data_IF_781530618318
#
_entry.id   IF_781530618318
#
_cell.length_a   1.000
_cell.length_b   1.000
_cell.length_c   1.000
_cell.angle_alpha   90.00
_cell.angle_beta   90.00
_cell.angle_gamma   90.00
#
_symmetry.space_group_name_H-M   'P 1'
#
loop_
_entity.id
_entity.type
_entity.pdbx_description
1 polymer ?
#
# COMPACT_ATOMS: atom_id res chain seq x y z
N UNK A 1 -11.48 8.97 21.41
CA UNK A 1 -10.55 8.14 21.01
C UNK A 1 -9.99 7.39 21.55
N UNK A 2 -10.41 6.47 22.91
CA UNK A 2 -9.97 5.17 23.59
C UNK A 2 -11.33 4.70 23.23
N UNK A 3 -12.26 4.89 22.71
CA UNK A 3 -13.68 4.17 21.96
C UNK A 3 -13.63 3.67 20.55
N UNK A 4 -12.87 4.77 19.91
CA UNK A 4 -12.22 4.03 18.33
C UNK A 4 -10.86 3.43 18.03
N UNK A 5 -10.15 3.35 18.90
CA UNK A 5 -8.88 2.81 19.19
C UNK A 5 -9.47 1.02 19.36
N UNK A 6 -10.51 1.17 19.93
CA UNK A 6 -10.98 -0.58 20.19
C UNK A 6 -11.98 -1.04 19.19
N UNK A 7 -12.55 0.16 18.69
CA UNK A 7 -13.34 -0.30 17.10
C UNK A 7 -12.56 -1.08 16.40
N UNK A 8 -11.22 -0.22 16.36
CA UNK A 8 -9.62 -0.15 15.00
C UNK A 8 -9.43 -1.74 15.46
N UNK A 9 -9.14 -2.03 16.73
CA UNK A 9 -8.61 -3.57 16.77
C UNK A 9 -9.74 -4.32 16.99
N UNK A 10 -10.73 -4.05 17.06
CA UNK A 10 -11.72 -4.94 16.60
C UNK A 10 -11.99 -6.02 15.02
N UNK A 11 -12.08 -4.79 13.99
CA UNK A 11 -11.62 -4.93 13.03
C UNK A 11 -10.68 -5.61 12.76
N UNK A 12 -9.11 -5.25 12.85
CA UNK A 12 -8.26 -5.84 12.71
C UNK A 12 -8.20 -7.29 13.28
N UNK A 13 -9.06 -7.31 14.39
CA UNK A 13 -8.84 -8.86 14.89
C UNK A 13 -9.64 -9.67 13.95
N UNK A 14 -10.88 -9.29 13.63
CA UNK A 14 -11.63 -9.62 12.75
C UNK A 14 -11.27 -10.35 11.06
N UNK A 15 -10.50 -9.40 10.66
CA UNK A 15 -9.59 -9.26 9.06
C UNK A 15 -8.50 -10.53 9.70
N UNK A 16 -7.58 -10.19 10.61
CA UNK A 16 -6.70 -11.37 10.80
C UNK A 16 -7.41 -12.73 11.47
N UNK A 17 -8.36 -12.81 11.48
CA UNK A 17 -9.27 -14.10 12.11
C UNK A 17 -9.52 -14.59 10.85
N UNK A 18 -10.41 -13.78 9.92
CA UNK A 18 -10.82 -14.21 8.80
C UNK A 18 -9.76 -15.02 7.23
N UNK A 19 -8.15 -14.55 7.80
CA UNK A 19 -7.27 -14.88 7.28
C UNK A 19 -6.79 -15.99 7.85
N UNK A 20 -6.94 -16.12 9.55
CA UNK A 20 -6.20 -17.64 9.92
C UNK A 20 -7.42 -18.95 9.41
N UNK A 21 -8.80 -18.58 9.73
CA UNK A 21 -9.83 -19.45 9.18
C UNK A 21 -9.81 -20.24 7.73
N UNK A 22 -8.84 -19.40 6.85
CA UNK A 22 -8.65 -19.50 5.97
C UNK A 22 -7.71 -20.91 5.66
N UNK A 23 -6.51 -19.94 6.40
CA UNK A 23 -5.15 -21.21 6.37
C UNK A 23 -5.48 -22.31 7.31
N UNK A 24 -6.21 -22.57 7.99
CA UNK A 24 -6.14 -23.49 8.85
C UNK A 24 -7.35 -24.69 8.33
N UNK A 25 -8.36 -23.73 7.97
CA UNK A 25 -9.44 -25.06 6.84
C UNK A 25 -9.08 -25.33 6.29
N UNK A 26 -8.13 -24.44 5.27
CA UNK A 26 -7.81 -25.15 3.70
C UNK A 26 -6.41 -26.12 3.82
N UNK A 27 -5.76 -25.83 5.24
CA UNK A 27 -4.32 -26.78 5.14
C UNK A 27 -5.07 -28.18 5.05
N UNK A 28 -6.06 -28.89 5.38
CA UNK A 28 -6.56 -29.88 5.55
C UNK A 28 -7.36 -30.48 3.62
N UNK A 29 -7.03 -29.39 2.95
CA UNK A 29 -7.91 -29.85 1.75
C UNK A 29 -6.49 -29.89 0.54
N UNK A 30 -5.31 -29.44 1.01
CA UNK A 30 -3.59 -29.20 0.51
C UNK A 30 -3.57 -30.37 -0.32
N UNK A 31 -3.65 -30.90 -1.76
CA UNK A 31 -3.02 -31.28 -2.89
C UNK A 31 -1.62 -31.18 -3.06
N UNK A 32 -0.72 -31.60 -2.27
CA UNK A 32 0.83 -31.66 -3.38
C UNK A 32 1.27 -31.09 -4.65
N UNK A 33 0.47 -32.22 -5.10
CA UNK A 33 -0.02 -32.34 -6.36
C UNK A 33 -0.27 -30.96 -7.53
N UNK A 34 -0.88 -30.27 -6.80
CA UNK A 34 -1.52 -28.81 -7.46
C UNK A 34 -0.05 -28.04 -7.28
N UNK A 35 1.10 -28.17 -6.64
CA UNK A 35 2.68 -27.56 -6.28
C UNK A 35 3.51 -28.03 -7.90
N UNK A 36 3.07 -28.62 -8.87
CA UNK A 36 3.56 -29.57 -9.80
C UNK A 36 3.24 -29.29 -10.85
N UNK A 37 3.99 -28.44 -12.08
CA UNK A 37 5.27 -28.11 -11.62
C UNK A 37 5.05 -26.50 -10.81
N UNK A 38 6.54 -26.37 -9.76
CA UNK A 38 6.20 -25.77 -8.89
C UNK A 38 6.88 -23.93 -9.57
N UNK A 39 7.55 -24.16 -10.59
CA UNK A 39 7.82 -23.01 -11.71
C UNK A 39 7.70 -22.93 -12.92
N UNK A 40 6.29 -22.94 -13.12
CA UNK A 40 5.86 -23.07 -14.42
C UNK A 40 6.41 -22.11 -15.67
N UNK A 41 6.51 -20.85 -14.97
CA UNK A 41 6.79 -19.74 -15.87
C UNK A 41 7.97 -19.08 -15.57
N UNK A 42 9.44 -20.10 -14.75
CA UNK A 42 10.42 -19.61 -14.24
C UNK A 42 10.39 -18.47 -13.45
N UNK A 43 12.06 -18.20 -12.90
CA UNK A 43 12.30 -16.97 -12.09
C UNK A 43 12.03 -15.79 -13.35
N UNK A 44 12.78 -15.89 -14.07
CA UNK A 44 13.03 -14.58 -14.25
C UNK A 44 12.58 -14.71 -16.38
N UNK A 45 11.41 -14.54 -16.16
CA UNK A 45 10.52 -14.84 -17.89
C UNK A 45 9.41 -13.71 -18.15
N UNK A 46 9.84 -12.88 -19.65
CA UNK A 46 8.89 -12.42 -19.80
C UNK A 46 8.03 -12.23 -20.07
N UNK A 47 7.19 -13.99 -19.82
CA UNK A 47 5.83 -14.15 -19.70
C UNK A 47 5.18 -13.59 -18.05
N UNK A 48 5.84 -13.49 -17.23
CA UNK A 48 5.57 -12.82 -15.44
C UNK A 48 6.21 -14.20 -15.03
N UNK A 49 7.33 -14.40 -14.85
CA UNK A 49 7.67 -15.46 -13.56
C UNK A 49 7.77 -14.86 -12.30
N UNK A 50 8.30 -15.66 -11.49
CA UNK A 50 8.35 -15.71 -9.73
C UNK A 50 8.65 -13.57 -9.48
N UNK A 51 9.58 -12.77 -10.21
CA UNK A 51 9.94 -11.64 -10.02
C UNK A 51 9.12 -10.67 -10.60
N UNK A 52 8.30 -11.44 -11.51
CA UNK A 52 7.11 -10.11 -12.20
C UNK A 52 5.36 -10.54 -11.06
N UNK A 53 5.68 -11.61 -10.99
CA UNK A 53 4.68 -11.68 -9.70
C UNK A 53 5.02 -10.85 -8.47
N UNK A 54 6.12 -11.33 -7.68
CA UNK A 54 6.62 -10.30 -6.86
C UNK A 54 6.77 -8.92 -6.99
N UNK A 55 6.70 -8.25 -7.92
CA UNK A 55 6.30 -6.87 -8.35
C UNK A 55 4.68 -6.63 -8.20
N UNK A 56 3.79 -7.67 -8.72
CA UNK A 56 2.44 -7.70 -8.76
C UNK A 56 1.75 -7.32 -7.28
N UNK A 57 2.72 -8.24 -6.58
CA UNK A 57 1.74 -8.67 -5.08
C UNK A 57 2.65 -7.84 -3.73
N UNK A 58 3.66 -7.14 -4.22
CA UNK A 58 4.36 -6.31 -3.69
C UNK A 58 3.05 -4.80 -3.26
N UNK A 59 1.93 -4.85 -3.81
CA UNK A 59 0.59 -4.35 -3.92
C UNK A 59 0.18 -4.90 -2.69
N UNK A 60 0.53 -6.00 -2.33
CA UNK A 60 -0.18 -5.97 -0.76
C UNK A 60 0.73 -5.67 0.70
N UNK A 61 1.65 -5.36 0.48
CA UNK A 61 3.06 -4.97 1.41
C UNK A 61 1.86 -3.42 1.50
N UNK A 62 1.63 -2.53 1.05
CA UNK A 62 1.39 -1.08 0.91
C UNK A 62 0.47 -1.19 1.98
N UNK A 63 0.68 0.12 2.54
CA UNK A 63 -0.18 0.70 4.18
C UNK A 63 0.63 0.69 5.28
N UNK A 64 1.91 -0.02 5.37
CA UNK A 64 3.07 0.33 6.57
C UNK A 64 3.23 1.42 6.79
N UNK A 65 3.03 2.28 6.11
CA UNK A 65 4.04 3.80 5.88
C UNK A 65 2.47 4.25 7.21
N UNK A 66 1.32 3.65 6.80
CA UNK A 66 0.07 4.91 7.59
C UNK A 66 -0.08 4.80 8.84
N UNK A 67 1.00 3.86 9.63
CA UNK A 67 1.79 4.34 10.78
C UNK A 67 2.56 5.49 11.43
N UNK A 68 2.87 5.57 10.45
CA UNK A 68 3.56 7.17 10.44
C UNK A 68 2.87 8.05 10.89
N UNK A 69 1.72 8.29 10.24
CA UNK A 69 0.83 9.35 10.17
C UNK A 69 0.40 9.57 11.87
N UNK A 70 0.14 8.35 12.38
CA UNK A 70 -0.14 8.24 14.05
C UNK A 70 1.10 9.20 14.96
N UNK A 71 2.38 9.20 14.28
CA UNK A 71 3.12 9.73 15.46
C UNK A 71 3.47 10.53 16.26
N UNK A 72 2.42 11.52 16.42
CA UNK A 72 2.27 12.30 17.20
C UNK A 72 1.34 12.02 18.41
N UNK A 73 0.40 10.72 18.36
CA UNK A 73 -0.38 9.75 19.07
C UNK A 73 -0.04 8.71 19.88
N UNK A 74 1.60 8.41 19.67
CA UNK A 74 2.01 7.24 20.42
C UNK A 74 3.15 7.49 20.90
N UNK A 75 2.67 7.00 22.11
CA UNK A 75 3.70 6.87 23.48
C UNK A 75 5.01 6.61 23.01
N UNK A 76 5.89 7.21 23.03
CA UNK A 76 7.51 7.34 23.00
C UNK A 76 7.54 6.33 21.43
N UNK A 77 7.43 7.20 20.70
CA UNK A 77 6.97 7.28 19.10
C UNK A 77 8.83 7.04 18.50
N UNK A 78 9.65 7.19 19.39
CA UNK A 78 11.04 6.68 18.79
C UNK A 78 11.22 5.08 19.24
N UNK A 79 10.72 4.36 19.91
CA UNK A 79 10.92 3.33 19.83
C UNK A 79 9.32 2.59 19.51
N UNK A 80 8.26 2.86 19.49
CA UNK A 80 6.85 2.22 19.40
C UNK A 80 6.49 2.26 17.79
N UNK A 81 7.40 3.05 16.93
CA UNK A 81 6.77 3.50 15.58
C UNK A 81 7.77 2.65 14.58
N UNK A 82 8.71 2.24 14.90
CA UNK A 82 9.71 1.46 14.11
C UNK A 82 9.04 -0.06 14.71
N UNK A 83 8.75 -0.72 15.84
CA UNK A 83 8.53 -2.16 16.47
C UNK A 83 7.04 -1.95 15.67
N UNK A 84 6.07 -0.93 15.44
CA UNK A 84 4.75 -1.30 14.98
C UNK A 84 5.12 -1.41 13.43
N UNK A 85 5.88 -0.88 12.51
CA UNK A 85 5.95 -0.73 11.11
C UNK A 85 6.83 -2.08 11.27
N UNK A 86 7.77 -2.60 11.59
CA UNK A 86 8.29 -3.92 11.32
C UNK A 86 8.16 -5.16 11.64
N UNK A 87 6.66 -5.30 12.86
CA UNK A 87 6.21 -5.76 13.27
C UNK A 87 4.60 -5.98 12.70
N UNK A 88 4.25 -5.01 11.98
CA UNK A 88 2.99 -5.31 10.98
C UNK A 88 3.74 -5.98 9.75
N UNK A 89 4.85 -5.67 9.22
CA UNK A 89 5.46 -6.24 7.99
C UNK A 89 5.54 -7.41 8.00
N UNK A 90 5.99 -8.33 9.19
CA UNK A 90 6.54 -9.33 9.26
C UNK A 90 5.21 -10.63 9.59
N UNK A 91 4.27 -9.98 10.45
CA UNK A 91 2.66 -10.70 10.70
C UNK A 91 2.56 -10.72 9.11
N UNK A 92 1.80 -10.10 8.74
CA UNK A 92 1.42 -9.53 7.30
C UNK A 92 2.61 -10.90 6.38
N UNK A 93 3.95 -10.31 6.25
CA UNK A 93 4.54 -11.74 5.54
C UNK A 93 4.14 -13.12 5.73
N UNK A 94 4.24 -13.55 6.93
CA UNK A 94 3.87 -14.58 7.79
C UNK A 94 2.60 -15.30 6.90
N UNK A 95 1.56 -14.33 6.88
CA UNK A 95 -0.14 -14.52 6.54
C UNK A 95 -0.47 -14.14 5.41
N UNK A 96 0.70 -14.08 4.36
CA UNK A 96 0.48 -13.90 3.27
C UNK A 96 1.14 -15.15 2.08
N UNK A 97 2.25 -15.43 3.26
CA UNK A 97 2.79 -16.82 2.54
C UNK A 97 2.59 -17.83 3.04
N UNK A 98 1.47 -17.67 4.34
CA UNK A 98 0.07 -19.28 4.62
C UNK A 98 -1.14 -19.14 3.56
N UNK A 99 -1.75 -18.00 3.28
CA UNK A 99 -2.23 -17.81 2.25
C UNK A 99 -2.43 -18.26 1.01
N UNK A 100 -0.96 -17.70 0.62
CA UNK A 100 -0.29 -18.36 -0.93
C UNK A 100 0.32 -19.60 -0.66
N UNK A 101 0.26 -20.98 0.18
CA UNK A 101 0.62 -21.80 0.43
C UNK A 101 -0.39 -22.88 0.61
N UNK A 102 -1.46 -22.46 1.29
CA UNK A 102 -2.47 -22.92 0.93
C UNK A 102 -3.96 -22.82 -0.22
N UNK A 103 -3.65 -21.71 -1.12
CA UNK A 103 -4.64 -21.46 -1.84
C UNK A 103 -4.48 -22.10 -3.02
N UNK A 104 -2.41 -22.50 -3.20
CA UNK A 104 -2.19 -22.76 -4.75
C UNK A 104 -2.21 -24.57 -4.08
N UNK A 105 -1.85 -25.05 -2.77
CA UNK A 105 -2.45 -26.22 -2.42
C UNK A 105 -3.90 -26.80 -2.46
N UNK A 106 -4.76 -26.07 -2.87
CA UNK A 106 -5.73 -26.43 -2.52
C UNK A 106 -6.51 -26.05 -4.04
N UNK A 107 -5.93 -25.46 -4.69
CA UNK A 107 -6.54 -25.05 -6.56
C UNK A 107 -5.12 -24.80 -7.20
N UNK A 108 -4.89 -25.69 -8.23
CA UNK A 108 -4.00 -25.74 -9.45
C UNK A 108 -4.12 -23.88 -9.99
N UNK A 109 -2.72 -23.43 -9.68
CA UNK A 109 -2.53 -21.65 -10.33
C UNK A 109 -3.23 -21.37 -11.69
N UNK A 110 -3.63 -22.77 -12.52
CA UNK A 110 -4.32 -21.91 -13.65
C UNK A 110 -5.92 -21.53 -13.23
N UNK A 111 -6.16 -22.06 -12.47
CA UNK A 111 -7.51 -21.47 -12.19
C UNK A 111 -7.90 -20.34 -11.11
N UNK A 112 -6.91 -19.88 -10.54
CA UNK A 112 -7.05 -19.06 -9.66
C UNK A 112 -7.15 -17.51 -10.38
N UNK A 113 -7.36 -17.82 -11.49
CA UNK A 113 -7.46 -16.13 -12.00
C UNK A 113 -8.90 -15.79 -12.13
N UNK A 114 -9.47 -15.71 -11.17
CA UNK A 114 -10.67 -15.37 -10.95
C UNK A 114 -11.15 -14.19 -9.44
N UNK A 115 -12.00 -13.41 -9.70
CA UNK A 115 -12.04 -12.21 -8.89
C UNK A 115 -12.04 -12.35 -7.66
N UNK A 116 -12.13 -13.42 -6.73
CA UNK A 116 -12.16 -13.76 -5.56
C UNK A 116 -11.36 -15.39 -4.99
N UNK A 117 -10.02 -15.29 -5.20
CA UNK A 117 -9.44 -16.80 -5.41
C UNK A 117 -9.36 -17.47 -3.84
N UNK A 118 -9.75 -16.45 -3.13
CA UNK A 118 -9.83 -17.33 -1.50
C UNK A 118 -11.33 -17.95 -1.56
N UNK A 119 -12.31 -17.27 -1.99
CA UNK A 119 -13.55 -17.60 -1.06
C UNK A 119 -13.60 -18.80 -2.70
N UNK A 120 -13.15 -18.32 -3.80
CA UNK A 120 -13.73 -19.68 -4.82
C UNK A 120 -12.41 -21.06 -4.56
N UNK A 121 -11.61 -20.90 -3.50
CA UNK A 121 -10.79 -22.51 -3.67
C UNK A 121 -11.86 -22.74 -2.44
N UNK A 122 -12.45 -22.37 -1.78
CA UNK A 122 -13.28 -22.85 -0.40
C UNK A 122 -14.53 -23.76 -1.01
N UNK A 123 -15.31 -22.92 -2.02
CA UNK A 123 -15.96 -22.82 -3.05
C UNK A 123 -15.52 -24.92 -3.75
N UNK A 124 -14.44 -24.43 -4.28
CA UNK A 124 -14.10 -25.67 -5.17
C UNK A 124 -13.81 -26.82 -4.32
N UNK A 125 -13.37 -27.14 -2.90
CA UNK A 125 -13.80 -27.92 -1.72
C UNK A 125 -15.39 -28.21 -1.58
N UNK A 126 -16.15 -27.83 -1.89
CA UNK A 126 -17.49 -27.98 -1.33
C UNK A 126 -18.09 -26.86 0.11
N UNK A 127 -16.68 -25.84 0.57
CA UNK A 127 -16.90 -25.59 1.38
C UNK A 127 -17.45 -24.15 1.72
N UNK A 128 -18.70 -24.26 0.90
CA UNK A 128 -19.51 -22.99 0.57
C UNK A 128 -19.53 -22.30 1.97
N UNK A 129 -20.39 -22.25 3.01
CA UNK A 129 -20.56 -21.97 4.15
C UNK A 129 -19.33 -21.26 4.73
N UNK A 130 -18.29 -21.95 4.64
CA UNK A 130 -16.89 -21.16 5.01
C UNK A 130 -16.56 -19.94 4.18
N UNK A 131 -16.92 -20.28 2.80
CA UNK A 131 -16.50 -19.31 1.87
C UNK A 131 -17.69 -17.60 1.81
N UNK A 132 -18.70 -18.41 2.53
CA UNK A 132 -19.73 -16.90 2.52
C UNK A 132 -19.12 -15.74 4.01
N UNK A 133 -18.89 -16.95 5.26
CA UNK A 133 -18.03 -16.25 5.95
C UNK A 133 -16.73 -15.37 5.75
N UNK A 134 -16.02 -15.80 4.71
CA UNK A 134 -14.47 -15.46 4.20
C UNK A 134 -15.28 -14.12 3.57
N UNK A 135 -16.13 -14.29 2.70
CA UNK A 135 -16.76 -13.11 1.90
C UNK A 135 -17.43 -12.15 2.53
N UNK A 136 -17.86 -11.86 3.18
CA UNK A 136 -18.53 -11.06 4.44
C UNK A 136 -17.89 -10.32 5.01
N UNK A 137 -16.58 -10.91 5.50
CA UNK A 137 -15.87 -10.22 6.45
C UNK A 137 -14.57 -9.57 5.42
N UNK A 138 -14.51 -10.49 4.15
CA UNK A 138 -13.82 -9.75 3.23
C UNK A 138 -14.27 -8.16 2.84
N UNK A 139 -15.31 -8.04 2.21
CA UNK A 139 -16.32 -7.45 1.82
C UNK A 139 -16.70 -5.83 3.02
N UNK A 140 -16.53 -6.36 3.86
CA UNK A 140 -16.60 -5.61 5.17
C UNK A 140 -15.38 -4.59 5.28
N UNK A 141 -14.15 -5.57 5.40
CA UNK A 141 -13.02 -5.20 5.76
C UNK A 141 -12.14 -4.14 4.54
N UNK A 142 -13.04 -4.36 3.08
CA UNK A 142 -12.61 -3.25 1.85
C UNK A 142 -13.27 -2.23 1.89
N UNK A 143 -14.48 -2.53 2.28
CA UNK A 143 -15.48 -1.46 2.31
C UNK A 143 -14.98 0.02 3.60
N UNK A 144 -14.47 -0.56 4.82
CA UNK A 144 -14.06 0.06 5.43
C UNK A 144 -12.60 0.66 4.91
N UNK A 145 -11.76 0.19 4.77
CA UNK A 145 -10.49 0.36 3.84
C UNK A 145 -10.49 1.88 3.14
N UNK A 146 -12.14 1.26 2.08
CA UNK A 146 -12.32 2.04 1.08
C UNK A 146 -12.79 3.57 1.58
N UNK A 147 -13.57 3.68 2.60
CA UNK A 147 -13.82 4.66 3.15
C UNK A 147 -13.12 5.58 3.99
N UNK A 148 -11.84 4.85 4.45
CA UNK A 148 -10.61 5.43 4.95
C UNK A 148 -9.34 5.72 3.89
N UNK A 149 -9.12 5.55 2.52
CA UNK A 149 -8.75 5.59 2.08
C UNK A 149 -9.34 6.93 1.06
N UNK A 150 -10.74 7.24 0.69
CA UNK A 150 -11.23 8.22 0.45
C UNK A 150 -10.62 9.61 1.12
N UNK A 151 -10.84 9.37 2.50
CA UNK A 151 -10.77 10.04 3.19
C UNK A 151 -9.28 10.97 3.36
N UNK A 152 -8.53 9.88 3.54
CA UNK A 152 -6.79 9.70 3.96
C UNK A 152 -6.65 10.95 2.73
N UNK A 153 -6.81 10.42 1.40
CA UNK A 153 -6.37 11.10 0.04
C UNK A 153 -6.83 12.30 0.43
N UNK A 154 -8.60 12.50 0.26
CA UNK A 154 -8.84 14.26 0.72
C UNK A 154 -8.04 14.80 1.15
N UNK A 155 -7.63 14.71 2.86
CA UNK A 155 -6.78 15.24 3.58
C UNK A 155 -5.26 15.90 3.19
N UNK A 156 -4.88 14.42 1.86
CA UNK A 156 -3.66 15.34 1.20
C UNK A 156 -3.71 16.10 0.22
N UNK A 157 -4.88 16.24 -0.41
CA UNK A 157 -4.97 16.61 -1.46
C UNK A 157 -5.26 18.15 -0.71
N UNK A 158 -6.30 18.60 0.62
CA UNK A 158 -6.67 19.73 1.10
C UNK A 158 -4.99 20.18 1.70
N UNK A 159 -3.78 19.51 2.00
CA UNK A 159 -3.02 20.27 2.97
C UNK A 159 -1.85 20.90 1.39
N UNK A 160 -1.69 19.67 0.27
CA UNK A 160 -1.02 20.35 -0.74
C UNK A 160 -1.92 21.74 -1.34
N UNK A 161 -2.92 22.28 -1.51
CA UNK A 161 -3.71 22.90 -1.69
C UNK A 161 -3.77 24.16 -1.02
N UNK A 162 -3.70 23.92 0.74
CA UNK A 162 -3.75 25.12 1.42
C UNK A 162 -2.43 25.70 1.50
N UNK A 163 -1.32 24.54 0.97
CA UNK A 163 0.20 24.94 0.84
C UNK A 163 0.47 25.91 -0.65
N UNK A 164 -0.89 25.79 -1.34
CA UNK A 164 -0.63 26.90 -2.30
C UNK A 164 -0.69 26.23 -3.76
N UNK A 165 0.15 24.52 -3.56
CA UNK A 165 0.92 24.20 -4.89
C UNK A 165 -0.54 23.32 -5.16
N UNK A 166 -1.55 23.73 -4.96
CA UNK A 166 -2.92 23.31 -5.84
C UNK A 166 -4.11 24.23 -6.01
N UNK A 167 -4.95 24.33 -6.74
CA UNK A 167 -6.02 25.33 -6.89
C UNK A 167 -6.84 25.74 -5.20
N UNK A 168 -6.70 27.06 -5.07
CA UNK A 168 -6.81 27.57 -3.67
C UNK A 168 -8.40 26.96 -3.20
N UNK A 169 -9.23 26.37 -4.32
CA UNK A 169 -10.48 25.79 -3.53
C UNK A 169 -10.33 24.63 -3.12
N UNK A 170 -9.33 23.73 -3.55
CA UNK A 170 -9.04 22.38 -2.58
C UNK A 170 -8.55 22.56 -1.44
N UNK A 171 -7.89 24.07 -0.68
CA UNK A 171 -6.79 23.98 0.35
C UNK A 171 -8.34 24.59 1.29
N UNK A 172 -9.94 24.60 1.16
CA UNK A 172 -11.00 25.26 1.99
C UNK A 172 -11.69 23.74 2.42
N UNK A 173 -11.64 24.64 3.89
CA UNK A 173 -12.42 23.71 4.49
C UNK A 173 -13.92 24.04 4.28
N UNK A 174 -15.02 23.37 4.81
CA UNK A 174 -16.75 24.14 5.38
C UNK A 174 -16.32 23.81 6.49
N UNK A 175 -18.00 24.42 6.71
CA UNK A 175 -18.44 25.07 8.22
C UNK A 175 -18.13 24.18 9.22
N UNK A 176 -18.14 22.69 9.02
CA UNK A 176 -17.90 21.63 9.95
C UNK A 176 -16.46 21.40 10.15
N UNK A 177 -15.32 21.60 9.30
CA UNK A 177 -14.16 21.63 9.42
C UNK A 177 -13.90 20.45 8.10
N UNK A 178 -14.06 20.15 7.28
CA UNK A 178 -14.74 19.01 6.63
C UNK A 178 -13.51 19.63 5.22
N UNK A 179 -12.45 18.71 4.22
CA UNK A 179 -12.48 19.10 2.82
C UNK A 179 -12.97 19.23 1.98
N UNK A 180 -14.44 19.53 2.20
CA UNK A 180 -15.50 19.07 0.96
C UNK A 180 -15.21 18.88 -0.55
N UNK A 181 -14.68 20.06 -0.79
CA UNK A 181 -14.04 19.82 -2.16
C UNK A 181 -12.81 18.91 -2.37
N UNK A 182 -11.93 18.70 -1.66
CA UNK A 182 -11.04 17.67 -1.84
C UNK A 182 -11.73 16.11 -1.73
N UNK A 183 -12.86 16.69 -0.76
CA UNK A 183 -13.34 14.68 -0.45
C UNK A 183 -13.86 14.31 -2.18
N UNK A 184 -14.85 15.42 -2.33
CA UNK A 184 -15.48 15.43 -4.00
C UNK A 184 -14.67 14.93 -5.13
N UNK A 185 -13.33 15.92 -5.50
CA UNK A 185 -12.52 15.77 -6.39
C UNK A 185 -12.12 14.27 -6.28
N UNK A 186 -11.63 13.87 -5.10
CA UNK A 186 -11.21 12.66 -4.88
C UNK A 186 -11.65 11.61 -4.88
N UNK A 187 -13.05 11.64 -4.88
CA UNK A 187 -14.50 10.70 -4.91
C UNK A 187 -14.59 10.24 -6.38
N UNK A 188 -14.92 11.89 -7.01
CA UNK A 188 -14.90 11.32 -8.46
C UNK A 188 -13.87 10.63 -9.41
N UNK A 189 -12.32 10.98 -9.16
CA UNK A 189 -11.73 10.63 -9.40
C UNK A 189 -11.47 8.81 -9.52
N UNK A 190 -11.33 8.47 -8.19
CA UNK A 190 -11.80 7.01 -7.72
C UNK A 190 -12.50 6.23 -8.07
N UNK A 191 -13.46 6.76 -8.24
CA UNK A 191 -14.53 6.46 -9.15
C UNK A 191 -14.34 6.32 -10.54
N UNK A 192 -14.02 6.95 -11.10
CA UNK A 192 -13.93 7.59 -12.86
C UNK A 192 -12.81 6.29 -12.93
N UNK A 193 -11.70 6.05 -11.49
CA UNK A 193 -10.52 5.27 -12.29
C UNK A 193 -10.94 3.60 -12.22
N UNK A 194 -11.85 3.44 -10.72
CA UNK A 194 -12.47 2.55 -10.60
C UNK A 194 -13.39 1.38 -11.36
N UNK A 195 -13.86 2.03 -11.90
CA UNK A 195 -15.20 1.85 -12.93
C UNK A 195 -14.48 1.85 -14.51
N UNK A 196 -13.31 2.24 -15.05
CA UNK A 196 -13.21 2.38 -16.51
C UNK A 196 -11.41 1.50 -16.35
N UNK A 197 -10.96 1.88 -15.24
CA UNK A 197 -9.15 0.95 -15.23
C UNK A 197 -9.30 -0.27 -14.79
N UNK A 198 -8.56 -1.72 -15.16
CA UNK A 198 -8.85 -2.55 -14.93
C UNK A 198 -7.72 -2.69 -14.05
N UNK A 199 -7.98 -3.61 -12.70
CA UNK A 199 -7.60 -3.53 -11.10
C UNK A 199 -6.05 -3.99 -11.22
N UNK A 200 -5.43 -4.60 -12.57
CA UNK A 200 -4.46 -4.79 -12.98
C UNK A 200 -3.22 -3.39 -13.12
N UNK A 201 -3.83 -2.88 -14.17
CA UNK A 201 -3.31 -1.52 -14.56
C UNK A 201 -3.07 -0.85 -13.08
N UNK A 202 -4.11 -0.56 -12.38
CA UNK A 202 -4.16 0.31 -11.54
C UNK A 202 -3.19 -0.47 -10.12
N UNK A 203 -3.13 -1.74 -10.16
CA UNK A 203 -1.80 -2.24 -9.25
C UNK A 203 -0.52 -1.90 -9.85
N UNK A 204 -0.29 -1.81 -10.81
CA UNK A 204 1.08 -1.64 -11.36
C UNK A 204 1.55 0.46 -10.90
N UNK A 205 -0.28 1.12 -11.32
CA UNK A 205 0.14 2.60 -11.36
C UNK A 205 1.02 2.77 -9.72
N UNK A 206 0.08 1.78 -9.25
CA UNK A 206 0.24 2.30 -7.46
C UNK A 206 1.92 1.85 -7.50
N UNK A 207 2.25 0.06 -7.85
CA UNK A 207 3.55 -0.10 -7.36
C UNK A 207 4.56 0.66 -7.63
N UNK A 208 4.24 1.25 -9.44
CA UNK A 208 5.51 2.41 -9.93
C UNK A 208 5.64 3.47 -8.80
N UNK A 209 4.66 4.33 -8.48
CA UNK A 209 4.49 4.97 -7.77
C UNK A 209 5.12 4.94 -6.25
N UNK A 210 4.81 4.23 -5.35
CA UNK A 210 5.29 3.26 -4.40
C UNK A 210 6.73 2.81 -4.09
N UNK A 211 7.18 2.34 -5.09
CA UNK A 211 8.36 1.85 -5.35
C UNK A 211 9.49 3.17 -5.43
N UNK A 212 9.17 4.05 -6.42
CA UNK A 212 9.84 5.44 -6.40
C UNK A 212 10.19 6.16 -5.63
N UNK A 213 8.82 6.07 -4.86
CA UNK A 213 8.92 7.19 -3.18
C UNK A 213 9.53 6.22 -1.93
N UNK A 214 9.63 5.17 -2.14
CA UNK A 214 10.96 4.26 -1.27
C UNK A 214 11.77 3.93 -1.75
N UNK A 215 12.57 4.36 -2.95
CA UNK A 215 13.73 4.67 -3.27
C UNK A 215 14.35 5.89 -3.06
N UNK A 216 13.70 6.98 -3.33
CA UNK A 216 13.66 8.35 -2.54
C UNK A 216 14.15 8.25 -1.00
N UNK A 217 13.24 7.67 -0.31
CA UNK A 217 13.31 7.40 0.93
C UNK A 217 14.84 6.60 1.64
N UNK A 218 14.82 5.68 0.82
CA UNK A 218 16.19 4.80 0.50
C UNK A 218 17.49 5.65 0.90
N UNK A 219 17.41 6.47 0.04
CA UNK A 219 18.63 7.10 -0.14
C UNK A 219 18.53 8.56 0.31
N UNK A 220 17.30 9.35 1.01
CA UNK A 220 17.47 10.42 1.62
C UNK A 220 17.56 9.92 3.06
N UNK A 221 17.66 8.66 3.57
CA UNK A 221 18.61 8.07 5.02
C UNK A 221 19.99 8.62 4.59
N UNK A 222 20.35 8.54 3.37
CA UNK A 222 22.29 8.60 3.66
C UNK A 222 22.53 10.22 3.22
N UNK A 223 21.85 11.22 3.08
CA UNK A 223 22.49 12.43 3.60
C UNK A 223 21.99 13.01 4.67
N UNK A 224 20.87 12.89 5.29
CA UNK A 224 19.97 13.06 6.46
C UNK A 224 21.00 12.41 7.84
N UNK A 225 21.16 10.94 7.83
CA UNK A 225 22.55 10.50 8.61
C UNK A 225 23.91 11.69 8.89
N UNK A 226 23.84 12.56 7.60
CA UNK A 226 25.36 13.31 8.13
C UNK A 226 24.52 14.63 8.48
N UNK A 227 23.77 14.74 8.44
CA UNK A 227 22.38 16.23 8.92
C UNK A 227 23.05 16.33 10.32
N UNK A 228 24.47 17.10 10.61
CA UNK A 228 24.66 17.68 11.93
C UNK A 228 23.17 18.24 12.57
N UNK A 229 21.88 18.77 12.07
CA UNK A 229 21.66 19.20 13.23
C UNK A 229 20.19 18.57 13.45
N UNK A 230 20.11 17.38 12.84
CA UNK A 230 18.97 16.81 12.93
C UNK A 230 19.36 15.18 13.60
N UNK A 231 20.71 15.60 14.69
CA UNK A 231 21.34 14.24 15.25
C UNK A 231 20.51 13.49 16.44
N UNK A 232 19.43 12.90 15.88
CA UNK A 232 18.77 11.62 16.90
C UNK A 232 19.51 10.64 17.58
N UNK A 233 20.11 11.20 18.08
CA UNK A 233 20.95 10.69 18.85
C UNK A 233 20.10 9.05 19.68
N UNK A 234 18.99 9.81 19.90
CA UNK A 234 18.32 8.52 20.88
C UNK A 234 17.06 7.90 20.14
N UNK A 235 17.09 8.21 18.91
CA UNK A 235 16.12 7.93 17.80
C UNK A 235 16.62 5.87 17.03
N UNK A 236 15.62 5.44 16.33
CA UNK A 236 16.09 4.42 15.74
C UNK A 236 16.42 4.49 14.75
N UNK A 237 17.52 3.70 14.67
CA UNK A 237 18.80 3.84 13.11
C UNK A 237 18.83 2.37 12.95
N UNK A 238 18.63 2.76 11.74
CA UNK A 238 18.53 1.45 10.08
C UNK A 238 19.92 0.66 10.96
N UNK A 239 19.65 -0.94 11.08
CA UNK A 239 21.15 -1.35 11.38
C UNK A 239 21.99 -1.62 10.38
N UNK A 240 23.01 -2.08 10.27
CA UNK A 240 24.14 -1.84 8.48
C UNK A 240 23.60 -0.69 7.90
N UNK A 241 24.05 0.36 8.11
CA UNK A 241 23.68 1.69 7.55
C UNK A 241 25.89 1.70 6.78
N UNK A 242 25.72 2.18 5.51
CA UNK A 242 24.87 2.22 4.75
C UNK A 242 24.22 1.15 3.92
N UNK A 243 24.92 -0.26 3.82
CA UNK A 243 24.47 -1.54 3.08
C UNK A 243 23.11 -1.22 3.56
N UNK A 244 22.32 -1.05 4.52
CA UNK A 244 20.76 -1.96 4.28
C UNK A 244 20.02 -0.68 3.27
N UNK A 245 20.19 0.36 3.60
CA UNK A 245 19.20 1.47 2.62
C UNK A 245 19.81 1.21 0.97
N UNK A 246 21.16 1.00 1.22
CA UNK A 246 21.47 0.82 -0.53
C UNK A 246 21.14 -0.35 -1.19
N UNK A 247 20.73 -1.76 -0.27
CA UNK A 247 20.19 -3.03 -0.87
C UNK A 247 18.81 -2.68 -1.03
N UNK A 248 17.91 -1.97 -0.17
CA UNK A 248 17.21 -1.26 0.01
C UNK A 248 16.54 -0.63 -1.99
N UNK A 249 17.15 0.54 -1.78
CA UNK A 249 17.13 1.25 -3.03
C UNK A 249 17.84 0.06 -4.33
N UNK A 250 18.51 -0.36 -4.12
CA UNK A 250 18.65 -1.60 -5.49
C UNK A 250 17.72 -2.74 -5.51
N UNK A 251 16.82 -3.29 -4.59
CA UNK A 251 15.88 -3.65 -4.56
C UNK A 251 14.64 -3.28 -5.24
N UNK A 252 14.31 -2.00 -4.51
CA UNK A 252 13.03 -0.98 -5.30
C UNK A 252 13.60 -0.84 -6.63
N UNK A 253 14.66 -0.37 -7.38
CA UNK A 253 15.16 -0.04 -8.58
C UNK A 253 15.22 -1.73 -9.62
N UNK A 254 15.64 -2.52 -8.60
CA UNK A 254 15.05 -3.69 -10.06
C UNK A 254 13.82 -4.41 -10.06
N UNK A 255 12.88 -4.28 -9.02
CA UNK A 255 11.47 -4.46 -9.17
C UNK A 255 10.91 -3.25 -10.14
N UNK A 256 11.45 -1.99 -9.91
CA UNK A 256 10.46 -1.08 -11.39
C UNK A 256 10.89 -1.60 -12.61
N UNK A 257 12.42 -2.38 -12.63
CA UNK A 257 12.19 -2.90 -13.59
C UNK A 257 11.29 -4.02 -14.69
N UNK A 258 10.61 -4.74 -13.66
CA UNK A 258 10.18 -5.74 -13.89
C UNK A 258 8.23 -5.62 -14.25
N UNK A 259 8.10 -3.93 -14.28
CA UNK A 259 6.86 -3.52 -14.42
C UNK A 259 6.86 -3.44 -15.83
N UNK A 260 5.39 -3.63 -16.60
CA UNK A 260 4.94 -3.17 -17.82
C UNK A 260 5.87 -2.32 -18.27
N UNK A 261 6.04 -2.02 -19.63
CA UNK A 261 6.03 -0.56 -20.37
C UNK A 261 5.29 0.22 -20.55
N UNK A 262 3.62 -0.05 -20.43
CA UNK A 262 2.39 1.04 -19.92
C UNK A 262 2.78 1.43 -18.82
N UNK A 263 2.90 0.89 -17.89
CA UNK A 263 3.02 1.56 -16.62
C UNK A 263 3.99 2.36 -16.39
N UNK A 264 5.49 2.49 -16.84
CA UNK A 264 6.15 3.57 -16.81
C UNK A 264 5.42 4.91 -18.09
N UNK A 265 5.51 4.40 -19.48
CA UNK A 265 4.43 5.39 -19.92
C UNK A 265 3.16 6.61 -19.15
N UNK A 266 2.62 5.87 -18.14
CA UNK A 266 1.36 6.26 -17.50
C UNK A 266 2.20 7.09 -16.63
N UNK A 267 3.23 6.43 -16.05
CA UNK A 267 3.85 6.92 -15.09
C UNK A 267 4.73 8.61 -15.61
N UNK A 268 5.36 8.55 -16.15
CA UNK A 268 5.95 9.79 -17.14
C UNK A 268 5.23 10.67 -17.53
N UNK A 269 4.11 10.60 -17.80
CA UNK A 269 2.65 11.49 -18.06
C UNK A 269 2.41 11.79 -17.17
N UNK A 270 1.91 11.13 -15.94
CA UNK A 270 1.35 11.99 -14.61
C UNK A 270 2.96 12.47 -13.71
N UNK A 271 4.17 12.29 -14.15
CA UNK A 271 4.84 13.25 -13.40
C UNK A 271 4.84 14.36 -14.35
N UNK A 272 4.74 14.22 -15.92
CA UNK A 272 5.07 15.62 -16.72
C UNK A 272 3.91 16.83 -16.45
N UNK A 273 2.52 15.77 -16.45
CA UNK A 273 1.09 16.74 -15.82
C UNK A 273 1.56 17.42 -13.96
N UNK A 274 2.25 16.48 -13.63
CA UNK A 274 2.45 17.06 -12.35
C UNK A 274 3.36 18.02 -12.34
N UNK A 275 4.55 18.16 -13.12
CA UNK A 275 5.23 19.29 -13.63
C UNK A 275 5.13 20.32 -14.28
N UNK A 276 3.95 20.41 -15.14
CA UNK A 276 3.32 21.26 -15.64
C UNK A 276 2.74 22.06 -14.79
N UNK A 277 1.91 21.26 -13.80
CA UNK A 277 0.61 22.17 -12.66
C UNK A 277 1.44 22.90 -11.85
N UNK A 278 2.96 22.22 -11.10
CA UNK A 278 4.20 22.92 -10.67
C UNK A 278 4.31 24.43 -11.43
N UNK A 279 5.22 24.05 -12.37
CA UNK A 279 5.86 25.18 -13.09
C UNK A 279 4.70 26.56 -13.63
N UNK A 280 3.29 25.85 -13.84
CA UNK A 280 2.35 26.66 -14.17
C UNK A 280 1.83 27.91 -13.31
N UNK A 281 1.29 26.94 -11.79
CA UNK A 281 0.40 27.36 -10.77
C UNK A 281 1.42 27.33 -9.59
N UNK A 282 2.01 25.89 -8.89
CA UNK A 282 2.35 25.84 -7.72
C UNK A 282 3.49 26.70 -7.41
N UNK A 283 4.86 27.20 -8.43
CA UNK A 283 5.69 27.86 -7.71
C UNK A 283 5.26 29.52 -7.64
N UNK A 284 4.46 29.83 -8.19
CA UNK A 284 3.57 31.41 -8.37
C UNK A 284 2.81 31.48 -6.54
N UNK A 285 2.23 30.44 -6.06
CA UNK A 285 1.03 30.29 -5.35
C UNK A 285 1.99 29.47 -3.99
N UNK A 286 2.92 29.19 -3.51
CA UNK A 286 3.35 27.84 -2.96
C UNK A 286 3.71 28.95 -1.69
N UNK A 287 3.32 28.81 -0.64
CA UNK A 287 3.69 29.38 0.64
C UNK A 287 4.47 29.26 1.55
N UNK A 288 4.96 28.29 1.25
CA UNK A 288 6.00 27.03 1.72
C UNK A 288 7.59 28.30 2.72
N UNK A 289 7.59 29.20 2.06
CA UNK A 289 8.93 30.32 2.60
C UNK A 289 7.99 31.67 2.94
N UNK A 290 6.98 31.90 2.94
CA UNK A 290 6.24 33.14 3.64
C UNK A 290 6.17 33.04 5.07
N UNK A 291 5.92 31.79 5.54
CA UNK A 291 5.57 31.57 6.90
C UNK A 291 6.99 31.42 7.99
N UNK A 292 7.83 31.19 7.01
CA UNK A 292 9.47 31.61 8.03
C UNK A 292 9.95 33.21 8.07
N UNK A 293 9.27 33.97 7.87
CA UNK A 293 9.57 35.46 7.91
C UNK A 293 8.63 36.53 8.75
N UNK A 294 7.85 35.51 9.59
CA UNK A 294 7.12 35.90 11.19
C UNK A 294 7.39 35.66 12.34
#
# INVERSE_FOLDING_TARGET
MRSSVRVNNTIVFVKIGIILLFIIVGLFYVKPANWHPFLPYGWSSSKGGVLGGAAAVFFAYLGFDAVSSSAAEVKNPKKNMPIGIIGTLIVATVLYVGVSIVLTGMVSYTKLNVADPVAFALQFVNLNWVAGIISIGALAGMFTMMVTMIYSSSRLIYSIGRDGLLPHFLGKLDKRGNPGNSLMLVTIVIAVMGGFIPLDQLTNLVNIGTLIAFLFVSFGIIPLRHNKEIQNNHGYQVPGYPVFPIISALLCLYMLTKLPAETWIASIIWFVIGLILYFSYGIRHSKINKDREV
#
